data_IF_632098664213
#
_entry.id   IF_632098664213
#
_cell.length_a   1.000
_cell.length_b   1.000
_cell.length_c   1.000
_cell.angle_alpha   90.00
_cell.angle_beta   90.00
_cell.angle_gamma   90.00
#
_symmetry.space_group_name_H-M   'P 1'
#
loop_
_entity.id
_entity.type
_entity.pdbx_description
1 polymer ?
#
# COMPACT_ATOMS: atom_id res chain seq x y z
N UNK A 1 15.75 -16.01 -17.33
CA UNK A 1 14.80 -15.69 -16.32
C UNK A 1 15.51 -15.25 -14.62
N UNK A 2 14.94 -13.83 -14.17
CA UNK A 2 15.18 -13.94 -13.03
C UNK A 2 14.73 -14.67 -11.41
N UNK A 3 15.30 -15.03 -10.69
CA UNK A 3 15.09 -15.81 -9.39
C UNK A 3 13.44 -14.65 -9.26
N UNK A 4 12.18 -15.42 -8.74
CA UNK A 4 10.82 -14.69 -8.51
C UNK A 4 11.57 -14.29 -6.70
N UNK A 5 11.10 -13.57 -6.09
CA UNK A 5 11.36 -13.03 -4.59
C UNK A 5 10.17 -11.99 -4.38
N UNK A 6 10.21 -11.78 -3.07
CA UNK A 6 9.21 -10.87 -2.49
C UNK A 6 9.76 -10.60 -0.89
N UNK A 7 9.56 -9.03 -0.67
CA UNK A 7 10.44 -8.57 0.42
C UNK A 7 9.10 -7.84 1.11
N UNK A 8 8.29 -7.75 2.53
CA UNK A 8 7.74 -7.14 3.01
C UNK A 8 7.69 -6.60 4.60
N UNK A 9 7.32 -5.58 4.63
CA UNK A 9 7.52 -4.94 6.06
C UNK A 9 6.15 -4.28 6.62
N UNK A 10 6.18 -4.45 8.06
CA UNK A 10 4.77 -4.28 8.58
C UNK A 10 4.57 -3.01 9.19
N UNK A 11 6.10 -1.83 9.32
CA UNK A 11 5.85 -0.25 9.82
C UNK A 11 7.10 -0.36 10.86
N UNK A 12 7.36 0.14 11.63
CA UNK A 12 8.47 1.31 12.30
C UNK A 12 8.36 0.82 13.87
N UNK A 13 8.45 -0.17 14.68
CA UNK A 13 7.89 -0.57 16.17
C UNK A 13 8.86 -1.86 16.61
N UNK A 14 8.31 -2.34 18.23
CA UNK A 14 9.09 -2.80 18.71
C UNK A 14 8.78 -4.40 18.46
N UNK A 15 9.40 -4.61 17.40
CA UNK A 15 10.45 -6.67 18.03
C UNK A 15 9.49 -7.31 17.15
N UNK A 16 9.90 -8.69 17.16
CA UNK A 16 9.20 -9.52 16.32
C UNK A 16 8.01 -10.29 16.21
N UNK A 17 7.14 -9.75 17.51
CA UNK A 17 5.41 -10.05 17.61
C UNK A 17 5.24 -9.52 16.44
N UNK A 18 5.21 -9.13 15.53
CA UNK A 18 4.48 -9.03 14.14
C UNK A 18 5.27 -10.17 13.04
N UNK A 19 6.25 -10.55 13.28
CA UNK A 19 6.91 -11.80 12.45
C UNK A 19 5.69 -12.34 11.71
N UNK A 20 5.25 -12.89 12.06
CA UNK A 20 3.96 -14.21 11.69
C UNK A 20 3.11 -13.16 10.92
N UNK A 21 2.62 -11.89 11.24
CA UNK A 21 1.84 -11.76 10.34
C UNK A 21 2.46 -10.92 9.04
N UNK A 22 3.86 -10.89 8.99
CA UNK A 22 4.24 -10.04 7.67
C UNK A 22 4.45 -11.36 6.87
N UNK A 23 4.76 -12.70 7.53
CA UNK A 23 4.85 -14.38 7.06
C UNK A 23 4.19 -14.21 6.02
N UNK A 24 2.43 -14.57 6.54
CA UNK A 24 1.45 -14.50 5.75
C UNK A 24 1.24 -13.63 4.04
N UNK A 25 1.86 -11.97 4.23
CA UNK A 25 1.53 -11.42 3.43
C UNK A 25 3.16 -11.91 2.53
N UNK A 26 4.31 -12.25 3.00
CA UNK A 26 5.20 -12.87 2.19
C UNK A 26 4.66 -14.46 1.49
N UNK A 27 4.30 -15.01 2.24
CA UNK A 27 3.59 -16.26 1.68
C UNK A 27 2.96 -16.01 0.42
N UNK A 28 1.75 -15.49 0.68
CA UNK A 28 0.84 -14.39 -0.55
C UNK A 28 1.90 -14.29 -1.74
N UNK A 29 2.49 -13.61 -1.51
CA UNK A 29 3.15 -12.85 -2.61
C UNK A 29 4.20 -14.03 -3.27
N UNK A 30 4.83 -15.23 -2.40
CA UNK A 30 5.77 -16.18 -3.46
C UNK A 30 4.41 -17.26 -3.86
N UNK A 31 3.12 -17.82 -3.15
CA UNK A 31 2.66 -18.22 -3.69
C UNK A 31 1.86 -17.71 -5.49
N UNK A 32 1.70 -16.55 -5.44
CA UNK A 32 1.72 -15.72 -6.91
C UNK A 32 2.74 -16.14 -7.69
N UNK A 33 4.15 -15.61 -7.36
CA UNK A 33 5.18 -15.59 -8.20
C UNK A 33 5.42 -17.25 -8.31
N UNK A 34 5.36 -18.18 -7.55
CA UNK A 34 5.63 -19.61 -7.96
C UNK A 34 4.10 -19.98 -8.69
N UNK A 35 3.65 -19.26 -8.91
CA UNK A 35 2.55 -20.27 -10.13
C UNK A 35 2.56 -18.96 -11.58
N UNK A 36 3.81 -18.33 -11.38
CA UNK A 36 4.10 -17.24 -12.91
C UNK A 36 2.97 -16.10 -13.03
N UNK A 37 2.70 -15.69 -11.75
CA UNK A 37 2.14 -14.76 -11.45
C UNK A 37 3.19 -13.21 -11.65
N UNK A 38 2.42 -11.53 -12.14
CA UNK A 38 3.27 -10.80 -11.67
C UNK A 38 3.85 -10.11 -11.01
N UNK A 39 4.77 -9.48 -10.47
CA UNK A 39 5.41 -8.77 -9.80
C UNK A 39 4.11 -7.55 -9.34
N UNK A 40 3.77 -7.21 -9.74
CA UNK A 40 2.32 -5.95 -9.93
C UNK A 40 1.29 -6.80 -9.06
N UNK A 41 0.54 -7.97 -9.20
CA UNK A 41 0.02 -8.62 -8.82
C UNK A 41 0.69 -9.47 -7.13
N UNK A 42 1.74 -9.76 -7.46
CA UNK A 42 2.10 -10.51 -5.98
C UNK A 42 2.01 -9.07 -4.73
N UNK A 43 3.10 -7.88 -5.34
CA UNK A 43 3.19 -6.94 -4.63
C UNK A 43 1.55 -6.20 -3.58
N UNK A 44 0.69 -6.18 -5.06
CA UNK A 44 -0.74 -5.41 -4.48
C UNK A 44 -1.73 -6.66 -3.44
N UNK A 45 -1.80 -8.03 -3.86
CA UNK A 45 -2.25 -9.06 -2.77
C UNK A 45 -1.27 -9.40 -1.65
N UNK A 46 -0.25 -9.40 -1.24
CA UNK A 46 0.38 -9.00 -0.42
C UNK A 46 -0.06 -7.93 0.42
N UNK A 47 -0.08 -7.12 0.15
CA UNK A 47 0.00 -5.62 0.59
C UNK A 47 -1.66 -5.71 1.11
N UNK A 48 -2.66 -5.88 0.15
CA UNK A 48 -3.97 -6.73 0.67
C UNK A 48 -3.77 -7.12 1.92
N UNK A 49 -2.97 -8.34 2.51
CA UNK A 49 -2.86 -8.99 3.37
C UNK A 49 -2.61 -8.23 4.29
N UNK A 50 -1.49 -7.30 4.61
CA UNK A 50 -0.92 -6.40 5.58
C UNK A 50 -2.35 -5.17 5.76
N UNK A 51 -3.08 -4.77 4.84
CA UNK A 51 -4.30 -3.50 4.91
C UNK A 51 -5.39 -4.48 5.36
N UNK A 52 -5.83 -5.97 5.47
CA UNK A 52 -6.76 -6.20 5.82
C UNK A 52 -6.69 -6.49 7.69
N UNK A 53 -5.32 -6.70 8.07
CA UNK A 53 -4.55 -7.06 8.95
C UNK A 53 -4.82 -6.28 10.57
N UNK A 54 -5.32 -6.25 11.42
CA UNK A 54 -5.61 -5.08 12.28
C UNK A 54 -4.42 -5.02 13.20
N UNK A 55 -3.24 -5.39 13.05
CA UNK A 55 -2.10 -5.43 13.62
C UNK A 55 -1.57 -4.05 13.21
N UNK A 56 -1.32 -4.23 12.02
CA UNK A 56 -0.44 -3.07 11.12
C UNK A 56 -1.48 -1.56 11.07
N UNK A 57 -0.80 -0.54 10.41
CA UNK A 57 -1.34 0.91 10.33
C UNK A 57 -1.89 1.35 8.70
N UNK A 58 -2.73 0.12 8.12
CA UNK A 58 -2.90 0.19 6.84
C UNK A 58 -4.22 -0.25 6.43
N UNK A 59 -4.86 0.38 5.75
CA UNK A 59 -6.83 -0.24 5.77
C UNK A 59 -6.98 -0.37 6.92
N UNK A 60 -7.39 -1.74 7.57
CA UNK A 60 -7.91 -1.99 9.08
C UNK A 60 -6.93 -2.22 9.67
N UNK A 61 -7.20 -1.31 11.18
CA UNK A 61 -6.25 -1.31 11.74
C UNK A 61 -5.75 0.49 11.58
N UNK A 62 -6.10 1.15 10.80
CA UNK A 62 -5.55 2.54 10.61
C UNK A 62 -5.64 3.25 11.88
N UNK A 63 -4.56 4.55 12.40
CA UNK A 63 -4.83 5.41 13.44
C UNK A 63 -5.76 5.64 12.65
N UNK A 64 -6.69 6.26 14.39
CA UNK A 64 -7.54 8.05 14.02
C UNK A 64 -6.99 9.01 13.70
N UNK A 65 -7.52 10.01 13.07
CA UNK A 65 -6.53 11.22 13.02
C UNK A 65 -7.21 12.29 14.27
N UNK A 66 -7.34 13.47 14.50
CA UNK A 66 -7.27 14.30 15.42
C UNK A 66 -9.52 14.30 15.59
N UNK A 67 -9.34 14.20 14.40
CA UNK A 67 -10.85 14.55 14.16
C UNK A 67 -11.55 13.40 14.02
N UNK A 68 -11.12 12.05 14.63
CA UNK A 68 -11.53 10.85 14.49
C UNK A 68 -11.77 10.25 13.35
N UNK A 69 -11.50 10.62 12.02
CA UNK A 69 -11.73 9.91 10.86
C UNK A 69 -10.65 8.70 10.65
N UNK A 70 -10.63 7.72 10.00
CA UNK A 70 -9.61 7.59 9.15
C UNK A 70 -9.74 7.44 7.78
N UNK A 71 -8.44 8.02 7.39
CA UNK A 71 -8.21 8.15 5.64
C UNK A 71 -6.74 7.71 5.06
N UNK A 72 -6.58 6.84 4.33
CA UNK A 72 -5.74 6.34 3.89
C UNK A 72 -5.00 6.35 2.57
N UNK A 73 -3.71 6.31 2.56
CA UNK A 73 -2.82 6.92 1.88
C UNK A 73 -2.15 5.67 1.20
N UNK A 74 -1.98 4.81 -0.27
CA UNK A 74 -1.68 4.22 -0.86
C UNK A 74 -1.17 4.19 -2.41
N UNK A 75 0.09 3.30 -2.65
CA UNK A 75 0.97 3.95 -4.10
C UNK A 75 1.35 2.63 -4.44
N UNK A 76 1.34 2.50 -5.49
CA UNK A 76 1.80 1.35 -6.25
C UNK A 76 3.05 2.00 -7.64
N UNK A 77 4.57 0.97 -7.70
CA UNK A 77 5.11 1.48 -8.66
C UNK A 77 5.74 0.71 -9.49
N UNK A 78 6.02 0.64 -10.14
CA UNK A 78 6.69 -0.38 -11.47
C UNK A 78 8.04 -0.06 -12.10
N UNK A 79 8.99 -0.85 -12.52
CA UNK A 79 10.55 -1.02 -13.34
C UNK A 79 10.33 -0.65 -14.76
N UNK A 80 9.03 -0.24 -14.76
CA UNK A 80 8.53 0.37 -16.52
C UNK A 80 8.45 1.73 -16.03
N UNK A 81 8.32 2.47 -14.88
CA UNK A 81 8.02 3.78 -14.76
C UNK A 81 7.14 4.17 -14.66
N UNK A 82 5.85 3.17 -14.43
CA UNK A 82 4.51 3.24 -14.26
C UNK A 82 3.73 3.44 -12.46
N UNK A 83 3.12 4.73 -12.43
CA UNK A 83 2.77 4.61 -10.91
C UNK A 83 1.34 4.94 -10.93
N UNK A 84 0.86 4.71 -10.09
CA UNK A 84 -0.63 4.67 -9.17
C UNK A 84 -0.02 5.30 -7.86
N UNK A 85 -1.43 6.27 -7.58
CA UNK A 85 -1.27 6.87 -6.20
C UNK A 85 -2.80 7.28 -5.20
N UNK A 86 -2.74 7.20 -4.62
CA UNK A 86 -4.33 7.60 -3.66
C UNK A 86 -3.98 8.37 -2.27
N UNK A 87 -4.58 9.60 -2.10
CA UNK A 87 -4.04 10.48 -0.78
C UNK A 87 -5.47 10.78 -0.06
N UNK A 88 -5.26 10.47 1.10
CA UNK A 88 -6.74 10.38 2.20
C UNK A 88 -8.07 9.62 2.00
N UNK A 89 -7.62 8.69 1.52
CA UNK A 89 -9.15 7.67 0.75
C UNK A 89 -9.96 7.94 2.14
N UNK A 90 -11.57 7.45 2.18
CA UNK A 90 -12.03 7.44 3.02
C UNK A 90 -12.65 5.88 2.62
N UNK A 91 -13.53 5.24 3.44
CA UNK A 91 -14.61 4.06 3.25
C UNK A 91 -13.55 2.80 2.02
N UNK A 92 -12.50 2.57 2.12
CA UNK A 92 -11.77 1.91 1.64
C UNK A 92 -11.18 1.10 2.12
N UNK A 93 -11.41 -0.20 1.97
CA UNK A 93 -10.67 -0.95 2.95
C UNK A 93 -9.10 -1.77 2.14
N UNK A 94 -9.35 -1.37 0.92
CA UNK A 94 -7.75 -1.87 0.29
C UNK A 94 -7.25 -0.63 -0.54
N UNK A 95 -7.28 0.12 -0.29
CA UNK A 95 -6.87 1.46 -1.29
C UNK A 95 -5.85 0.82 -2.33
N UNK A 96 -4.07 -0.02 -1.88
CA UNK A 96 -3.50 -0.35 -2.56
C UNK A 96 -4.41 -0.70 -4.22
N UNK A 97 -5.41 -1.58 -3.95
CA UNK A 97 -5.88 -2.05 -5.43
C UNK A 97 -6.29 -0.90 -5.63
N UNK A 98 -6.81 0.34 -5.59
CA UNK A 98 -7.23 1.80 -6.34
C UNK A 98 -6.20 1.84 -6.88
N UNK A 99 -4.73 2.29 -5.92
CA UNK A 99 -3.26 3.12 -6.89
C UNK A 99 -3.27 1.69 -7.84
N UNK A 100 -3.23 0.28 -7.61
CA UNK A 100 -2.92 -0.66 -8.64
C UNK A 100 -3.60 -0.44 -9.66
N UNK A 101 -5.01 -0.18 -9.88
CA UNK A 101 -5.58 0.25 -11.34
C UNK A 101 -5.45 1.59 -11.95
N UNK A 102 -4.97 2.52 -11.07
CA UNK A 102 -4.61 3.74 -11.19
C UNK A 102 -3.31 3.65 -12.98
N UNK A 103 -2.36 2.68 -12.52
CA UNK A 103 -1.22 2.37 -13.27
C UNK A 103 -1.57 2.53 -14.85
N UNK A 104 -2.49 1.95 -15.58
CA UNK A 104 -3.38 1.94 -16.92
C UNK A 104 -3.82 2.79 -16.96
N UNK A 105 -4.09 4.00 -16.42
CA UNK A 105 -4.75 5.24 -16.35
C UNK A 105 -3.86 6.25 -16.77
N UNK A 106 -4.60 7.47 -17.46
CA UNK A 106 -3.58 8.56 -17.84
C UNK A 106 -3.43 9.70 -16.83
N UNK A 107 -3.93 9.00 -15.70
CA UNK A 107 -3.68 9.73 -14.39
C UNK A 107 -3.30 9.45 -13.44
N UNK A 108 -2.21 9.74 -12.47
CA UNK A 108 -1.41 8.77 -12.21
C UNK A 108 -1.89 9.02 -10.23
N UNK A 109 -2.69 9.89 -9.72
CA UNK A 109 -3.12 9.60 -8.75
C UNK A 109 -3.88 10.64 -8.31
N UNK A 110 -5.29 10.22 -7.55
CA UNK A 110 -6.17 11.06 -7.26
C UNK A 110 -6.14 11.26 -5.83
N UNK A 111 -7.19 11.98 -4.90
CA UNK A 111 -6.98 12.74 -3.29
C UNK A 111 -8.95 12.43 -3.26
N UNK A 112 -8.90 12.70 -1.80
CA UNK A 112 -10.17 12.28 -0.88
C UNK A 112 -11.29 11.98 -1.84
N UNK A 113 -12.52 12.56 -1.40
CA UNK A 113 -13.53 12.41 -1.98
C UNK A 113 -13.45 11.97 -4.01
N UNK A 114 -12.83 12.67 -4.42
CA UNK A 114 -12.82 12.19 -6.28
C UNK A 114 -11.89 11.25 -6.66
N UNK A 115 -11.16 10.73 -5.13
CA UNK A 115 -10.37 9.09 -5.76
C UNK A 115 -11.92 8.30 -4.68
N UNK A 116 -12.93 8.66 -4.50
CA UNK A 116 -13.55 7.32 -3.65
C UNK A 116 -14.49 6.93 -4.67
N UNK A 117 -15.35 8.73 -5.53
CA UNK A 117 -15.89 8.59 -6.51
C UNK A 117 -15.44 7.89 -7.65
N UNK A 118 -14.20 7.84 -7.65
CA UNK A 118 -13.30 7.28 -9.20
C UNK A 118 -13.80 5.98 -8.56
N UNK A 119 -13.02 5.16 -7.44
CA UNK A 119 -12.75 4.06 -6.94
C UNK A 119 -14.54 3.16 -7.21
N UNK A 120 -15.24 4.02 -6.78
CA UNK A 120 -16.82 3.44 -6.55
C UNK A 120 -16.99 3.26 -8.17
N UNK A 121 -16.55 3.77 -9.43
CA UNK A 121 -16.90 3.83 -10.42
C UNK A 121 -16.57 2.43 -11.13
N UNK A 122 -15.56 2.21 -10.55
CA UNK A 122 -14.43 0.72 -11.31
C UNK A 122 -14.99 0.17 -10.39
N UNK A 123 -16.03 0.00 -9.35
CA UNK A 123 -16.56 -0.91 -8.28
C UNK A 123 -15.85 -1.69 -7.27
N UNK A 124 -15.02 -0.99 -7.16
CA UNK A 124 -13.84 -1.48 -5.58
C UNK A 124 -14.85 -1.27 -4.31
N UNK A 125 -14.71 -2.04 -3.25
CA UNK A 125 -15.63 -2.34 -2.51
C UNK A 125 -15.60 -0.24 -1.69
N UNK A 126 -16.83 -0.01 -1.18
CA UNK A 126 -17.35 0.80 -0.23
C UNK A 126 -17.39 0.35 1.10
N UNK A 127 -16.73 0.47 2.02
CA UNK A 127 -16.94 0.17 3.72
C UNK A 127 -16.21 1.05 4.78
N UNK A 128 -16.68 1.24 5.69
CA UNK A 128 -15.72 1.85 6.61
C UNK A 128 -14.90 1.16 7.24
N UNK A 129 -13.55 1.72 7.46
CA UNK A 129 -12.37 0.92 8.13
C UNK A 129 -12.37 1.33 9.08
N UNK A 130 -12.19 0.10 9.85
CA UNK A 130 -12.42 -0.44 11.32
C UNK A 130 -10.62 0.46 11.67
N UNK A 131 -10.70 1.52 12.47
CA UNK A 131 -9.26 2.42 12.82
C UNK A 131 -9.20 1.95 14.31
N UNK A 132 -8.15 2.45 14.69
CA UNK A 132 -7.57 2.35 15.85
C UNK A 132 -7.21 3.62 16.79
N UNK A 133 -7.22 3.39 18.07
CA UNK A 133 -6.67 4.72 19.13
C UNK A 133 -5.52 5.03 18.19
N UNK A 134 -5.18 6.41 18.32
CA UNK A 134 -3.60 6.84 18.25
C UNK A 134 -2.59 6.50 19.45
N UNK A 135 -1.56 5.94 19.09
CA UNK A 135 -0.34 5.60 19.97
C UNK A 135 0.79 6.66 20.25
N UNK A 136 1.75 6.91 20.66
CA UNK A 136 2.76 7.94 20.69
C UNK A 136 3.82 7.64 19.62
N UNK A 137 3.90 6.15 19.44
CA UNK A 137 5.00 6.25 18.41
C UNK A 137 4.28 5.16 17.11
N UNK A 138 3.02 5.49 17.10
CA UNK A 138 2.40 4.54 15.76
C UNK A 138 2.25 5.60 14.52
N UNK A 139 3.48 5.30 13.61
CA UNK A 139 3.79 6.01 12.37
C UNK A 139 4.02 4.90 11.59
N UNK A 140 3.36 3.73 11.84
CA UNK A 140 3.89 2.12 10.40
C UNK A 140 3.07 2.34 9.29
N UNK A 141 3.71 1.83 8.41
CA UNK A 141 3.51 2.03 7.04
C UNK A 141 3.85 0.64 6.50
N UNK A 142 2.99 -0.06 5.88
CA UNK A 142 3.41 -1.70 5.27
C UNK A 142 4.06 -1.36 3.78
N UNK A 143 4.62 -2.10 3.63
CA UNK A 143 4.84 -2.21 2.29
C UNK A 143 5.42 -3.42 1.91
N UNK A 144 5.47 -3.86 0.29
CA UNK A 144 5.62 -4.96 -0.40
C UNK A 144 6.26 -4.61 -1.52
N UNK A 145 7.50 -5.30 -1.78
CA UNK A 145 8.52 -4.99 -3.14
C UNK A 145 8.47 -6.51 -3.48
N UNK A 146 7.75 -6.83 -4.97
CA UNK A 146 8.15 -8.45 -5.66
C UNK A 146 9.01 -8.48 -6.76
N UNK A 147 9.71 -9.21 -7.22
CA UNK A 147 10.10 -9.37 -8.15
C UNK A 147 9.93 -10.97 -8.90
N UNK A 148 9.09 -10.56 -10.20
CA UNK A 148 8.38 -11.61 -10.82
C UNK A 148 9.43 -12.44 -11.96
N UNK A 149 9.11 -13.73 -12.46
CA UNK A 149 10.41 -14.38 -13.40
C UNK A 149 10.48 -13.65 -14.47
N UNK A 150 10.33 -12.56 -15.02
CA UNK A 150 10.96 -11.75 -16.26
C UNK A 150 12.06 -10.63 -15.21
N UNK A 151 12.22 -11.05 -14.76
CA UNK A 151 12.91 -9.51 -13.56
C UNK A 151 11.83 -8.29 -13.76
N UNK A 152 11.00 -7.81 -13.42
CA UNK A 152 9.88 -6.38 -13.45
C UNK A 152 9.73 -6.64 -11.85
N UNK A 153 9.97 -5.44 -11.33
CA UNK A 153 10.16 -4.84 -10.10
C UNK A 153 8.44 -4.27 -9.94
N UNK A 154 7.78 -4.41 -8.34
CA UNK A 154 6.58 -3.83 -8.25
C UNK A 154 7.22 -3.62 -6.59
N UNK A 155 6.51 -2.20 -6.58
CA UNK A 155 6.40 -1.75 -4.80
C UNK A 155 5.49 -1.07 -4.40
N UNK A 156 4.24 -1.74 -3.58
CA UNK A 156 2.76 -1.38 -2.97
C UNK A 156 3.63 -0.89 -1.44
N UNK A 157 2.80 0.08 -1.32
CA UNK A 157 3.01 0.71 -0.48
C UNK A 157 1.35 1.02 0.30
N UNK A 158 1.34 1.41 1.87
CA UNK A 158 -0.01 1.82 2.27
C UNK A 158 0.26 2.06 3.63
N UNK A 159 -0.73 2.91 4.27
CA UNK A 159 -0.78 3.60 5.50
C UNK A 159 -1.76 4.40 6.16
N UNK A 160 -2.25 4.19 7.24
CA UNK A 160 -2.99 4.97 7.94
C UNK A 160 -2.60 6.33 8.48
N UNK A 161 -1.34 6.26 8.14
CA UNK A 161 -0.22 7.76 8.90
C UNK A 161 0.14 7.50 10.01
N UNK A 162 0.59 8.73 10.51
CA UNK A 162 1.15 9.17 11.54
C UNK A 162 -0.21 9.27 12.87
N UNK A 163 0.21 9.11 14.20
CA UNK A 163 -0.74 9.37 15.13
C UNK A 163 -1.17 10.59 15.23
N UNK A 164 -2.23 11.01 15.58
CA UNK A 164 -2.62 12.57 16.31
C UNK A 164 -2.37 13.69 15.18
N UNK A 165 -2.36 13.14 13.37
CA UNK A 165 -2.42 14.13 12.57
C UNK A 165 -3.42 14.94 12.32
N UNK A 166 -3.62 15.88 11.76
CA UNK A 166 -4.74 16.68 11.45
C UNK A 166 -5.08 16.14 10.32
N UNK A 167 -6.98 16.17 9.82
CA UNK A 167 -7.16 15.88 8.57
C UNK A 167 -6.78 16.81 7.28
N UNK A 168 -6.21 16.06 6.29
CA UNK A 168 -5.49 16.69 5.53
C UNK A 168 -4.24 16.33 5.34
N UNK A 169 -3.63 15.98 6.34
CA UNK A 169 -2.35 15.58 6.50
C UNK A 169 -1.35 14.46 5.32
N UNK A 170 -0.95 14.77 4.65
CA UNK A 170 -0.26 13.79 3.90
C UNK A 170 1.16 13.19 4.16
N UNK A 171 1.13 11.79 4.25
CA UNK A 171 2.78 11.39 4.03
C UNK A 171 3.46 10.98 3.18
N UNK A 172 4.67 10.65 3.89
CA UNK A 172 5.48 10.08 2.42
C UNK A 172 4.98 8.78 1.44
N UNK A 173 4.31 7.75 2.31
CA UNK A 173 3.63 6.61 1.39
C UNK A 173 3.24 7.10 0.15
N UNK A 174 2.33 8.11 -0.25
CA UNK A 174 1.99 8.14 -1.52
C UNK A 174 2.65 9.58 -2.50
N UNK A 175 4.14 10.00 -1.79
CA UNK A 175 5.12 10.68 -2.29
C UNK A 175 5.74 9.78 -2.93
N UNK A 176 6.27 10.37 -4.26
CA UNK A 176 7.42 9.46 -4.63
C UNK A 176 8.47 10.97 -4.94
N UNK A 177 9.98 10.12 -4.82
CA UNK A 177 11.16 10.91 -5.11
C UNK A 177 11.39 11.00 -6.20
N UNK A 178 11.75 12.55 -6.52
CA UNK A 178 12.04 13.34 -7.65
C UNK A 178 12.61 12.21 -9.22
N UNK A 179 12.16 12.21 -10.70
CA UNK A 179 12.52 11.70 -11.78
C UNK A 179 14.21 11.55 -11.59
N UNK A 180 15.16 12.43 -11.16
CA UNK A 180 16.48 12.61 -11.47
C UNK A 180 17.23 11.47 -10.15
N UNK A 181 16.27 11.04 -9.08
CA UNK A 181 16.87 9.94 -8.30
C UNK A 181 16.38 8.81 -8.76
N UNK A 182 16.11 8.41 -9.72
CA UNK A 182 15.63 7.01 -9.81
C UNK A 182 14.57 6.48 -9.05
N UNK A 183 13.76 5.70 -9.65
CA UNK A 183 12.43 4.91 -8.97
C UNK A 183 12.89 3.99 -8.28
N UNK A 184 11.84 3.80 -6.92
CA UNK A 184 12.73 3.17 -5.74
C UNK A 184 12.45 1.42 -6.33
N UNK A 185 12.59 1.22 -7.69
CA UNK A 185 12.00 -0.27 -8.30
C UNK A 185 12.75 0.21 -9.95
N UNK A 186 14.35 0.68 -9.58
CA UNK A 186 14.91 0.42 -11.31
C UNK A 186 15.55 -0.95 -11.24
N UNK A 187 15.22 -1.56 -12.43
CA UNK A 187 15.47 -2.73 -12.77
C UNK A 187 16.84 -2.96 -13.77
N UNK A 188 17.69 -1.59 -14.18
CA UNK A 188 18.73 -1.55 -14.75
C UNK A 188 19.98 -1.87 -13.96
#
# INVERSE_FOLDING_TARGET
MAVPAAIAHGGAGPGPSRQTNVEVSISRAVEILEAGGSAVEAAVEACVVLEDDPVFNAGTGAVYRTDGSVLLDASLQTSDGRMGFVIAMRDTPNPIRVAADLLDEEINGLAGDGAREWADSRGHPKAAVEGRPPRPESGDTVGVIARDSTGALACATSTGGTSFRPPGRVGDAPLYPDPGSGPITDSR
#
